data_IF_364308226276
#
_entry.id   IF_364308226276
#
_cell.length_a   1.000
_cell.length_b   1.000
_cell.length_c   1.000
_cell.angle_alpha   90.00
_cell.angle_beta   90.00
_cell.angle_gamma   90.00
#
_symmetry.space_group_name_H-M   'P 1'
#
loop_
_entity.id
_entity.type
_entity.pdbx_description
1 polymer ?
#
# COMPACT_ATOMS: atom_id res chain seq x y z
N UNK A 1 36.82 -6.21 -22.25
CA UNK A 1 36.13 -7.39 -21.98
C UNK A 1 36.37 -7.64 -20.62
N UNK A 2 35.12 -7.48 -19.78
CA UNK A 2 34.44 -7.41 -18.13
C UNK A 2 35.29 -8.97 -18.15
N UNK A 3 36.43 -8.51 -17.44
CA UNK A 3 36.70 -9.90 -16.52
C UNK A 3 35.52 -11.02 -15.58
N UNK A 4 35.19 -12.26 -15.97
CA UNK A 4 33.94 -12.61 -14.84
C UNK A 4 34.46 -12.50 -13.61
N UNK A 5 35.74 -12.59 -12.22
CA UNK A 5 35.93 -12.06 -11.61
C UNK A 5 35.42 -10.90 -10.94
N UNK A 6 35.73 -9.94 -12.04
CA UNK A 6 35.49 -8.61 -11.41
C UNK A 6 33.67 -8.65 -11.46
N UNK A 7 33.28 -9.18 -12.71
CA UNK A 7 32.02 -9.03 -12.62
C UNK A 7 30.77 -9.49 -11.18
N UNK A 8 31.53 -10.39 -10.93
CA UNK A 8 31.24 -11.48 -9.50
C UNK A 8 31.80 -10.55 -7.97
N UNK A 9 32.73 -9.93 -8.57
CA UNK A 9 33.13 -8.72 -6.89
C UNK A 9 32.15 -7.81 -7.03
N UNK A 10 31.96 -7.27 -8.12
CA UNK A 10 30.68 -6.31 -8.32
C UNK A 10 29.14 -6.88 -7.91
N UNK A 11 28.63 -7.74 -8.60
CA UNK A 11 27.76 -8.02 -7.55
C UNK A 11 27.52 -8.36 -6.13
N UNK A 12 28.73 -9.63 -5.66
CA UNK A 12 28.99 -9.30 -4.05
C UNK A 12 28.95 -7.67 -3.20
N UNK A 13 29.94 -6.99 -3.99
CA UNK A 13 29.84 -5.42 -3.11
C UNK A 13 28.32 -4.77 -3.71
N UNK A 14 27.91 -4.84 -4.26
CA UNK A 14 26.40 -4.30 -5.18
C UNK A 14 25.43 -4.99 -3.96
N UNK A 15 25.37 -6.11 -3.58
CA UNK A 15 24.48 -6.85 -2.85
C UNK A 15 25.02 -6.35 -1.11
N UNK A 16 26.14 -6.82 -0.95
CA UNK A 16 26.23 -6.35 0.17
C UNK A 16 26.02 -4.79 0.68
N UNK A 17 25.80 -3.63 -0.35
CA UNK A 17 25.23 -2.38 0.02
C UNK A 17 23.69 -2.35 0.43
N UNK A 18 22.96 -3.32 -0.64
CA UNK A 18 21.81 -3.30 -0.77
C UNK A 18 21.62 -4.00 0.91
N UNK A 19 22.00 -5.04 1.00
CA UNK A 19 21.39 -5.42 1.99
C UNK A 19 21.90 -4.74 3.48
N UNK A 20 22.69 -3.71 3.56
CA UNK A 20 23.38 -2.89 4.49
C UNK A 20 22.83 -1.74 4.46
N UNK A 21 22.03 -1.06 3.72
CA UNK A 21 20.46 -0.23 3.27
C UNK A 21 19.54 -0.65 3.63
N UNK A 22 18.89 -2.04 3.33
CA UNK A 22 17.78 -2.66 3.89
C UNK A 22 17.94 -2.79 5.51
N UNK A 23 19.22 -3.50 5.97
CA UNK A 23 18.92 -3.68 7.51
C UNK A 23 19.04 -1.78 8.03
N UNK A 24 19.37 -1.10 7.31
CA UNK A 24 19.87 -0.02 8.04
C UNK A 24 18.37 0.71 8.01
N UNK A 25 17.13 0.44 7.04
CA UNK A 25 15.63 0.78 6.62
C UNK A 25 14.91 0.11 7.74
N UNK A 26 15.49 -0.75 7.95
CA UNK A 26 14.96 -1.93 9.01
C UNK A 26 14.90 -1.33 10.71
N UNK A 27 16.10 -0.57 10.79
CA UNK A 27 16.41 -0.38 12.08
C UNK A 27 15.71 0.82 12.44
N UNK A 28 15.27 1.92 11.34
CA UNK A 28 14.46 3.27 11.48
C UNK A 28 13.03 2.64 11.85
N UNK A 29 12.66 1.63 11.47
CA UNK A 29 11.13 1.23 11.27
C UNK A 29 11.31 0.00 11.41
N UNK A 30 11.39 -0.49 12.88
CA UNK A 30 11.05 -2.08 13.37
C UNK A 30 10.11 -2.93 12.87
N UNK A 31 8.92 -2.02 12.80
CA UNK A 31 8.00 -3.12 12.43
C UNK A 31 8.04 -3.90 10.73
N UNK A 32 8.68 -3.69 9.84
CA UNK A 32 8.88 -4.49 8.26
C UNK A 32 9.52 -5.34 8.51
N UNK A 33 9.31 -7.03 9.01
CA UNK A 33 9.62 -8.22 8.89
C UNK A 33 10.12 -8.49 7.46
N UNK A 34 9.79 -8.12 6.89
CA UNK A 34 9.76 -8.67 5.47
C UNK A 34 11.05 -7.98 5.07
N UNK A 35 11.47 -6.90 5.39
CA UNK A 35 12.95 -6.00 4.84
C UNK A 35 13.55 -6.70 5.52
N UNK A 36 13.81 -6.98 6.80
CA UNK A 36 14.57 -7.51 7.70
C UNK A 36 15.34 -9.10 7.05
N UNK A 37 14.12 -9.68 6.61
CA UNK A 37 13.96 -11.21 6.17
C UNK A 37 14.90 -10.81 4.56
N UNK A 38 14.34 -9.94 3.60
CA UNK A 38 15.03 -9.92 2.47
C UNK A 38 16.43 -9.22 2.52
N UNK A 39 17.33 -8.62 3.63
CA UNK A 39 18.13 -8.01 3.76
C UNK A 39 19.63 -9.69 4.27
N UNK A 40 18.70 -10.32 5.06
CA UNK A 40 19.10 -11.17 5.11
C UNK A 40 19.35 -12.45 4.08
N UNK A 41 18.47 -12.72 3.27
CA UNK A 41 18.42 -13.02 1.77
C UNK A 41 19.90 -13.15 0.92
N UNK A 42 19.86 -11.67 0.96
CA UNK A 42 20.56 -11.05 -0.30
C UNK A 42 21.81 -10.99 1.05
N UNK A 43 21.98 -11.12 2.04
CA UNK A 43 23.63 -11.24 2.77
C UNK A 43 23.99 -12.87 2.09
N UNK A 44 23.07 -13.87 2.03
CA UNK A 44 23.08 -15.15 2.14
C UNK A 44 23.62 -15.33 0.30
N UNK A 45 22.82 -14.31 -0.40
CA UNK A 45 23.62 -14.65 -1.57
C UNK A 45 24.92 -14.35 -1.67
N UNK A 46 24.97 -12.88 -1.17
CA UNK A 46 26.75 -12.10 -1.40
C UNK A 46 27.52 -13.26 -0.66
N UNK A 47 27.33 -14.26 -0.05
CA UNK A 47 28.35 -15.05 0.59
C UNK A 47 28.42 -16.03 -0.33
N UNK A 48 27.42 -16.49 -1.54
CA UNK A 48 27.03 -17.47 -2.16
C UNK A 48 28.23 -17.21 -3.52
N UNK A 49 28.30 -15.96 -3.69
CA UNK A 49 28.89 -15.23 -4.87
C UNK A 49 30.59 -15.57 -4.74
N UNK A 50 30.53 -14.94 -3.18
CA UNK A 50 32.30 -14.91 -2.89
C UNK A 50 32.26 -16.48 -2.71
N UNK A 51 32.00 -17.31 -2.03
CA UNK A 51 32.61 -18.82 -1.86
C UNK A 51 32.59 -19.33 -3.45
N UNK A 52 31.32 -18.68 -4.33
CA UNK A 52 31.50 -19.33 -5.68
C UNK A 52 32.97 -19.02 -6.45
N UNK A 53 33.04 -17.40 -6.46
CA UNK A 53 34.37 -17.37 -6.96
C UNK A 53 35.75 -17.55 -6.23
N UNK A 54 35.57 -18.32 -5.04
CA UNK A 54 36.89 -18.93 -4.25
C UNK A 54 36.84 -20.14 -4.80
N UNK A 55 35.88 -21.03 -5.09
CA UNK A 55 35.86 -22.49 -5.65
C UNK A 55 35.98 -21.99 -6.62
N UNK A 56 35.99 -21.62 -7.77
CA UNK A 56 36.43 -21.02 -8.71
C UNK A 56 38.45 -21.07 -8.53
N UNK A 57 38.59 -20.48 -7.78
CA UNK A 57 40.00 -20.86 -7.69
C UNK A 57 40.95 -22.23 -6.70
N UNK A 58 40.31 -22.57 -5.84
CA UNK A 58 40.17 -23.06 -4.81
C UNK A 58 39.42 -24.42 -4.83
N UNK A 59 39.37 -25.67 -5.42
CA UNK A 59 38.52 -26.47 -5.69
C UNK A 59 38.31 -27.51 -4.51
N UNK A 60 37.79 -26.84 -3.43
CA UNK A 60 37.52 -27.19 -1.64
C UNK A 60 36.24 -27.83 -1.80
N UNK A 61 35.90 -29.26 -1.97
CA UNK A 61 35.09 -29.94 -1.41
C UNK A 61 33.83 -29.38 -0.31
N UNK A 62 34.68 -28.64 0.26
CA UNK A 62 33.31 -27.83 1.63
C UNK A 62 33.39 -26.62 1.24
N UNK A 63 33.91 -25.96 0.08
CA UNK A 63 33.63 -24.43 -0.52
C UNK A 63 32.20 -24.77 -2.04
N UNK A 64 32.48 -25.80 -2.67
CA UNK A 64 31.47 -26.30 -2.91
C UNK A 64 30.29 -26.74 -2.59
N UNK A 65 30.18 -27.25 -1.36
CA UNK A 65 28.76 -27.61 -0.48
C UNK A 65 28.80 -26.85 0.10
N UNK A 66 29.16 -26.09 0.33
CA UNK A 66 28.59 -24.32 1.01
C UNK A 66 28.50 -23.68 0.12
N UNK A 67 29.00 -23.61 -0.72
CA UNK A 67 27.97 -22.30 -1.52
C UNK A 67 27.34 -22.70 -2.58
N UNK A 68 26.74 -24.01 -2.55
CA UNK A 68 25.47 -24.76 -3.48
C UNK A 68 24.29 -24.56 -2.57
N UNK A 69 24.60 -24.65 -0.97
CA UNK A 69 23.50 -24.57 0.10
C UNK A 69 23.46 -23.13 0.15
N UNK A 70 24.18 -21.93 0.41
CA UNK A 70 23.93 -20.90 0.07
C UNK A 70 23.25 -20.22 -0.84
N UNK A 71 23.30 -20.87 -1.79
CA UNK A 71 22.34 -20.40 -3.22
C UNK A 71 20.93 -21.04 -2.42
N UNK A 72 20.42 -21.95 -2.34
CA UNK A 72 19.42 -22.47 -2.62
C UNK A 72 18.95 -21.52 -1.25
N UNK A 73 19.08 -21.51 0.35
CA UNK A 73 19.06 -21.12 1.11
C UNK A 73 18.85 -19.30 1.25
N UNK A 74 20.11 -18.71 0.04
CA UNK A 74 19.32 -17.42 0.14
C UNK A 74 18.27 -16.80 -0.80
N UNK A 75 17.93 -18.03 -1.83
CA UNK A 75 16.77 -17.72 -2.66
C UNK A 75 15.23 -18.27 -1.82
N UNK A 76 15.34 -19.08 -0.93
CA UNK A 76 14.15 -19.44 -0.15
C UNK A 76 14.22 -18.02 0.66
N UNK A 77 15.19 -17.92 1.48
CA UNK A 77 14.79 -16.48 2.15
C UNK A 77 14.62 -15.35 1.46
N UNK A 78 14.56 -15.12 0.42
CA UNK A 78 14.41 -14.05 -0.51
C UNK A 78 12.59 -14.06 -0.51
N UNK A 79 12.23 -15.62 -1.06
CA UNK A 79 11.43 -16.16 -1.60
C UNK A 79 9.90 -16.11 -0.57
N UNK A 80 10.62 -16.48 0.96
CA UNK A 80 9.78 -16.04 2.60
C UNK A 80 9.56 -14.39 2.61
N UNK A 81 10.44 -13.63 2.34
CA UNK A 81 10.61 -12.25 2.53
C UNK A 81 9.18 -11.67 1.70
N UNK A 82 9.58 -12.26 0.30
CA UNK A 82 8.33 -12.03 -0.63
C UNK A 82 6.86 -12.69 -0.38
N UNK A 83 6.60 -13.77 0.52
CA UNK A 83 5.73 -14.13 1.14
C UNK A 83 5.06 -13.55 2.41
N UNK A 84 5.67 -12.98 2.78
CA UNK A 84 6.05 -11.90 4.14
C UNK A 84 4.59 -11.00 3.59
N UNK A 85 5.38 -10.56 2.65
CA UNK A 85 4.79 -9.18 1.63
C UNK A 85 3.63 -9.29 1.45
N UNK A 86 3.14 -10.70 1.01
CA UNK A 86 2.10 -10.90 -0.21
C UNK A 86 0.97 -11.31 1.29
N UNK A 87 1.60 -12.03 2.40
CA UNK A 87 0.85 -12.49 3.59
C UNK A 87 0.27 -13.81 3.19
N UNK A 88 0.30 -14.70 2.39
CA UNK A 88 0.03 -16.08 1.85
C UNK A 88 0.40 -17.34 2.93
N UNK A 89 1.77 -17.06 3.43
CA UNK A 89 2.01 -18.29 3.82
C UNK A 89 2.51 -19.43 3.33
N UNK A 90 2.70 -18.94 2.38
CA UNK A 90 3.28 -20.27 1.60
C UNK A 90 4.72 -20.57 1.44
N UNK A 91 6.08 -20.15 2.67
CA UNK A 91 7.16 -20.21 2.50
C UNK A 91 7.11 -21.33 3.97
N UNK A 92 6.26 -21.27 4.96
CA UNK A 92 6.28 -22.43 6.19
C UNK A 92 6.45 -23.77 5.49
N UNK A 93 5.08 -23.81 4.74
CA UNK A 93 5.26 -25.66 4.23
C UNK A 93 6.29 -26.05 3.19
N UNK A 94 6.97 -24.94 2.69
CA UNK A 94 7.86 -25.08 1.32
C UNK A 94 8.75 -25.82 2.35
N UNK A 95 9.46 -25.08 3.34
CA UNK A 95 10.73 -24.76 4.59
C UNK A 95 11.02 -26.63 4.37
N UNK A 96 10.29 -27.24 5.07
CA UNK A 96 11.26 -28.72 4.79
C UNK A 96 11.94 -29.54 3.55
N UNK A 97 10.51 -29.09 2.62
CA UNK A 97 11.38 -29.64 1.12
C UNK A 97 12.41 -29.23 0.41
N UNK A 98 12.46 -27.39 1.01
CA UNK A 98 14.10 -26.72 0.69
C UNK A 98 14.97 -27.46 1.52
N UNK A 99 14.89 -27.52 2.68
CA UNK A 99 15.84 -28.38 3.89
C UNK A 99 16.57 -29.75 3.21
N UNK A 100 15.75 -30.34 2.71
CA UNK A 100 15.73 -31.70 2.18
C UNK A 100 16.29 -31.56 0.72
N UNK A 101 16.25 -30.62 0.03
CA UNK A 101 16.86 -30.44 -1.08
C UNK A 101 18.25 -29.58 -0.72
N UNK A 102 18.02 -29.07 0.43
CA UNK A 102 19.77 -28.45 0.57
C UNK A 102 20.59 -29.65 1.52
N UNK A 103 20.42 -30.48 2.18
CA UNK A 103 20.98 -32.06 2.12
C UNK A 103 21.30 -32.83 1.28
N UNK A 104 20.59 -32.77 0.44
CA UNK A 104 20.47 -33.83 -0.90
C UNK A 104 21.93 -33.44 -1.59
N UNK A 105 21.53 -31.59 -1.82
CA UNK A 105 22.67 -30.80 -2.83
C UNK A 105 24.12 -31.90 -2.01
N UNK A 106 24.30 -31.09 -0.31
CA UNK A 106 24.93 -31.61 0.23
C UNK A 106 25.94 -32.68 -0.17
N UNK A 107 25.25 -33.83 0.48
CA UNK A 107 25.73 -35.21 0.08
C UNK A 107 26.09 -35.44 -1.19
N UNK A 108 25.44 -35.12 -2.48
CA UNK A 108 25.63 -35.09 -3.90
C UNK A 108 27.26 -35.00 -3.99
N UNK A 109 27.31 -33.33 -3.63
CA UNK A 109 28.29 -32.96 -4.01
C UNK A 109 29.49 -33.06 -3.10
N UNK A 110 29.51 -33.69 -1.52
CA UNK A 110 30.40 -34.53 -0.90
C UNK A 110 30.85 -36.13 -1.55
N UNK A 111 29.68 -36.79 -2.20
CA UNK A 111 30.13 -37.67 -3.04
C UNK A 111 31.16 -37.68 -4.48
N UNK A 112 31.10 -36.25 -4.45
CA UNK A 112 32.33 -36.01 -5.86
C UNK A 112 31.71 -35.84 -7.38
N UNK A 113 30.17 -35.69 -6.38
CA UNK A 113 29.25 -35.46 -8.16
C UNK A 113 28.80 -33.79 -7.95
N UNK A 114 29.94 -33.23 -7.69
CA UNK A 114 29.46 -31.65 -7.87
C UNK A 114 28.70 -31.12 -9.09
N UNK A 115 28.85 -31.82 -10.53
CA UNK A 115 27.66 -31.33 -11.26
C UNK A 115 26.14 -31.59 -11.09
N UNK A 116 26.32 -33.09 -10.47
CA UNK A 116 25.20 -33.12 -10.35
C UNK A 116 23.83 -31.95 -8.94
N UNK A 117 24.91 -31.68 -8.24
CA UNK A 117 25.05 -31.14 -7.34
C UNK A 117 24.29 -29.25 -7.50
N UNK A 118 25.16 -28.81 -8.71
CA UNK A 118 24.55 -27.48 -9.52
C UNK A 118 23.24 -28.30 -10.27
N UNK A 119 22.99 -29.17 -10.85
CA UNK A 119 21.76 -29.32 -11.40
C UNK A 119 21.07 -29.05 -10.31
N UNK A 120 20.72 -30.30 -9.15
CA UNK A 120 19.64 -30.07 -7.73
C UNK A 120 19.54 -28.64 -7.50
N UNK A 121 20.96 -28.20 -7.14
CA UNK A 121 20.35 -26.70 -6.94
C UNK A 121 20.22 -25.86 -7.94
N UNK A 122 20.41 -25.36 -8.68
CA UNK A 122 20.00 -24.86 -9.78
C UNK A 122 18.21 -24.63 -10.30
N UNK A 123 17.61 -26.30 -10.35
CA UNK A 123 16.72 -26.89 -10.42
C UNK A 123 15.47 -26.09 -9.21
N UNK A 124 16.28 -26.39 -8.06
CA UNK A 124 15.28 -26.26 -6.93
C UNK A 124 15.26 -24.28 -6.89
N UNK A 125 16.23 -24.04 -7.65
CA UNK A 125 16.36 -22.22 -7.46
C UNK A 125 15.23 -22.09 -8.78
N UNK A 126 14.96 -22.19 -9.36
CA UNK A 126 13.87 -22.30 -10.97
C UNK A 126 12.82 -22.62 -9.83
N UNK A 127 12.45 -23.54 -9.72
CA UNK A 127 11.54 -23.72 -8.84
C UNK A 127 10.56 -22.54 -7.40
N UNK A 128 11.81 -21.92 -6.58
CA UNK A 128 11.40 -20.92 -5.62
C UNK A 128 11.48 -19.65 -6.42
N UNK A 129 11.97 -19.31 -7.73
CA UNK A 129 11.83 -18.12 -8.62
C UNK A 129 10.78 -17.84 -9.22
N UNK A 130 9.92 -19.31 -10.31
CA UNK A 130 8.57 -19.78 -10.43
C UNK A 130 7.48 -19.36 -9.26
N UNK A 131 7.71 -20.24 -8.03
CA UNK A 131 7.23 -20.21 -6.89
C UNK A 131 6.97 -18.17 -6.79
N UNK A 132 7.87 -17.81 -6.70
CA UNK A 132 7.36 -16.29 -6.56
C UNK A 132 7.35 -15.45 -7.46
N UNK A 133 7.28 -15.60 -8.66
CA UNK A 133 7.32 -15.25 -9.94
C UNK A 133 5.14 -15.05 -9.97
N UNK A 134 5.03 -16.26 -9.53
CA UNK A 134 3.32 -17.22 -9.78
C UNK A 134 2.62 -16.19 -8.32
N UNK A 135 3.31 -15.90 -7.29
CA UNK A 135 2.64 -15.45 -6.04
C UNK A 135 2.46 -13.95 -6.27
N UNK A 136 3.51 -13.69 -6.69
CA UNK A 136 2.88 -12.09 -7.36
C UNK A 136 1.57 -11.76 -8.36
N UNK A 137 2.17 -12.64 -9.66
CA UNK A 137 1.36 -12.23 -10.62
C UNK A 137 0.41 -12.60 -10.26
N UNK A 138 -0.82 -13.57 -9.20
CA UNK A 138 -1.96 -14.22 -9.01
C UNK A 138 -2.05 -13.06 -7.48
N UNK A 139 -1.54 -12.55 -6.87
CA UNK A 139 -1.87 -11.42 -5.71
C UNK A 139 -3.27 -10.52 -6.25
N UNK A 140 -3.91 -10.32 -5.48
CA UNK A 140 -5.19 -9.25 -5.63
C UNK A 140 -4.91 -8.41 -4.48
N UNK A 141 -3.81 -8.01 -3.50
CA UNK A 141 -4.10 -7.41 -2.38
C UNK A 141 -3.33 -5.95 -2.80
N UNK A 142 -2.15 -6.15 -3.57
CA UNK A 142 -1.63 -5.13 -4.29
C UNK A 142 -1.95 -5.04 -5.91
N UNK A 143 -1.70 -3.66 -6.25
CA UNK A 143 -1.53 -3.20 -7.68
C UNK A 143 -1.29 -4.30 -8.51
N UNK A 144 -1.85 -4.40 -9.60
CA UNK A 144 -0.73 -5.44 -10.34
C UNK A 144 0.34 -4.44 -11.39
N UNK A 145 -0.12 -2.99 -11.30
CA UNK A 145 1.14 -2.32 -12.06
C UNK A 145 2.36 -2.72 -11.05
N UNK A 146 2.27 -2.94 -9.77
CA UNK A 146 3.28 -2.73 -8.89
C UNK A 146 4.11 -3.94 -9.49
N UNK A 147 3.37 -5.06 -9.11
CA UNK A 147 3.66 -6.27 -8.55
C UNK A 147 4.02 -6.84 -10.12
N UNK A 148 3.35 -6.59 -10.83
CA UNK A 148 3.95 -7.29 -12.72
C UNK A 148 5.38 -7.02 -12.86
N UNK A 149 6.47 -6.02 -12.78
CA UNK A 149 7.81 -5.81 -12.90
C UNK A 149 8.50 -6.67 -12.30
N UNK A 150 8.05 -7.17 -10.72
CA UNK A 150 8.73 -8.17 -10.00
C UNK A 150 8.42 -9.42 -10.69
N UNK A 151 7.33 -9.75 -10.84
CA UNK A 151 7.00 -10.91 -11.31
C UNK A 151 7.99 -11.59 -12.93
N UNK A 152 7.67 -10.31 -13.42
CA UNK A 152 8.82 -10.16 -15.25
C UNK A 152 10.40 -10.87 -14.52
N UNK A 153 10.85 -9.51 -13.58
CA UNK A 153 12.15 -9.95 -13.15
C UNK A 153 12.51 -10.92 -12.22
N UNK A 154 11.52 -11.96 -11.48
CA UNK A 154 11.72 -13.16 -11.13
C UNK A 154 11.31 -14.16 -12.01
N UNK A 155 10.72 -14.23 -12.60
CA UNK A 155 10.41 -15.01 -13.98
C UNK A 155 11.90 -15.24 -15.06
N UNK A 156 12.16 -14.15 -15.66
CA UNK A 156 13.41 -13.94 -16.11
C UNK A 156 14.98 -14.91 -15.54
N UNK A 157 14.81 -14.63 -14.06
CA UNK A 157 15.82 -15.18 -13.48
C UNK A 157 16.07 -16.83 -13.17
N UNK A 158 14.68 -17.04 -12.95
CA UNK A 158 14.02 -18.70 -13.24
C UNK A 158 14.42 -18.88 -14.68
N UNK A 159 14.24 -18.48 -15.68
CA UNK A 159 14.34 -19.06 -16.78
C UNK A 159 16.22 -19.33 -16.81
N UNK A 160 17.10 -18.30 -16.57
CA UNK A 160 18.34 -17.85 -16.86
C UNK A 160 19.00 -19.30 -15.97
N UNK A 161 18.40 -19.34 -14.27
CA UNK A 161 18.87 -20.92 -13.90
C UNK A 161 18.45 -22.15 -14.40
N UNK A 162 17.63 -22.30 -15.16
CA UNK A 162 16.64 -23.42 -16.35
C UNK A 162 18.02 -23.51 -17.28
N UNK A 163 17.99 -22.23 -18.03
CA UNK A 163 19.07 -22.43 -19.07
C UNK A 163 20.77 -23.35 -18.39
N UNK A 164 20.86 -22.52 -17.22
CA UNK A 164 22.44 -23.05 -16.38
C UNK A 164 22.18 -24.75 -16.75
N UNK A 165 20.86 -25.18 -15.80
CA UNK A 165 20.56 -26.71 -15.56
C UNK A 165 20.70 -27.22 -16.85
N UNK A 166 20.07 -26.88 -17.94
CA UNK A 166 20.33 -27.38 -19.38
C UNK A 166 20.91 -27.67 -20.09
N UNK A 167 22.14 -27.06 -20.02
CA UNK A 167 23.92 -26.89 -20.21
C UNK A 167 24.62 -28.17 -19.89
N UNK A 168 24.01 -28.12 -18.04
CA UNK A 168 25.41 -29.24 -17.61
C UNK A 168 24.77 -30.57 -18.23
N UNK A 169 23.25 -30.53 -18.09
CA UNK A 169 22.52 -31.76 -18.36
C UNK A 169 22.69 -32.30 -19.96
N UNK A 170 22.85 -31.32 -20.54
CA UNK A 170 23.18 -31.74 -22.09
C UNK A 170 24.37 -31.73 -22.48
N UNK A 171 25.35 -31.33 -21.69
CA UNK A 171 26.99 -31.75 -21.60
C UNK A 171 27.06 -33.16 -20.82
N UNK A 172 26.21 -33.40 -20.14
CA UNK A 172 26.95 -34.45 -19.19
C UNK A 172 27.87 -34.22 -18.60
N UNK A 173 28.25 -33.22 -17.69
CA UNK A 173 29.01 -32.67 -16.85
C UNK A 173 28.52 -33.20 -15.77
N UNK A 174 28.93 -34.45 -15.09
CA UNK A 174 28.37 -34.93 -14.06
C UNK A 174 29.78 -34.96 -12.27
N UNK A 175 30.69 -34.55 -13.35
CA UNK A 175 31.89 -33.90 -12.46
C UNK A 175 32.08 -32.58 -13.01
N UNK A 176 32.64 -31.75 -12.13
CA UNK A 176 33.39 -30.60 -12.83
C UNK A 176 34.45 -30.02 -12.47
N UNK A 177 34.80 -30.59 -10.57
CA UNK A 177 35.83 -30.25 -10.00
C UNK A 177 35.85 -28.57 -10.17
N UNK A 178 35.08 -28.18 -10.42
CA UNK A 178 35.57 -26.60 -10.33
C UNK A 178 33.94 -25.94 -10.92
N UNK A 179 33.58 -24.27 -10.98
CA UNK A 179 32.67 -23.55 -11.47
C UNK A 179 32.23 -23.88 -12.99
N UNK A 180 31.01 -24.14 -13.29
CA UNK A 180 30.80 -24.26 -14.14
C UNK A 180 31.17 -22.96 -15.05
N UNK A 181 31.77 -22.96 -16.34
CA UNK A 181 32.17 -22.24 -17.34
C UNK A 181 31.09 -22.51 -18.78
N UNK A 182 30.49 -21.88 -18.68
CA UNK A 182 29.76 -21.96 -20.27
C UNK A 182 28.67 -20.80 -20.40
N UNK A 183 28.47 -20.46 -21.74
CA UNK A 183 27.58 -19.35 -22.14
C UNK A 183 26.63 -19.12 -21.01
N UNK A 184 25.72 -19.67 -20.74
CA UNK A 184 24.53 -20.07 -19.68
C UNK A 184 24.51 -19.31 -18.49
N UNK A 185 26.27 -19.89 -18.08
CA UNK A 185 26.77 -19.01 -16.87
C UNK A 185 27.05 -17.52 -16.79
N UNK A 186 27.46 -17.32 -18.14
CA UNK A 186 27.54 -15.79 -18.34
C UNK A 186 26.63 -14.86 -18.40
N UNK A 187 25.29 -15.38 -19.07
CA UNK A 187 24.02 -15.05 -19.41
C UNK A 187 23.24 -14.61 -17.86
N UNK A 188 23.63 -15.77 -17.16
CA UNK A 188 22.66 -15.98 -15.51
C UNK A 188 23.31 -15.20 -14.89
N UNK A 189 24.78 -14.68 -14.52
CA UNK A 189 25.36 -14.04 -13.95
C UNK A 189 24.73 -11.67 -14.40
N UNK A 190 24.91 -12.20 -15.58
CA UNK A 190 24.18 -10.66 -15.89
C UNK A 190 22.77 -10.32 -15.51
N UNK A 191 21.96 -11.26 -15.60
CA UNK A 191 20.23 -11.72 -15.67
C UNK A 191 20.32 -11.30 -14.15
N UNK A 192 21.10 -12.13 -12.98
CA UNK A 192 21.00 -11.91 -11.53
C UNK A 192 21.94 -10.93 -10.84
N UNK A 193 22.58 -10.21 -11.94
CA UNK A 193 22.77 -8.82 -11.07
C UNK A 193 21.73 -7.66 -11.43
N UNK A 194 21.12 -7.75 -12.87
CA UNK A 194 19.98 -6.98 -13.06
C UNK A 194 18.85 -7.06 -12.15
N UNK A 195 18.78 -8.48 -12.02
CA UNK A 195 17.27 -8.87 -11.09
C UNK A 195 17.45 -8.24 -9.69
N UNK A 196 18.28 -8.61 -9.32
CA UNK A 196 19.15 -8.25 -7.89
C UNK A 196 18.92 -6.63 -7.78
N UNK A 197 19.14 -6.07 -8.44
CA UNK A 197 19.59 -4.14 -8.48
C UNK A 197 17.74 -4.17 -8.31
N UNK A 198 17.56 -4.36 -9.35
CA UNK A 198 16.22 -3.81 -9.63
C UNK A 198 15.32 -4.48 -8.38
N UNK A 199 14.89 -5.61 -8.36
CA UNK A 199 14.32 -6.08 -6.71
C UNK A 199 14.32 -5.33 -5.58
N UNK A 200 15.72 -5.31 -5.35
CA UNK A 200 16.40 -4.22 -4.36
C UNK A 200 15.42 -2.51 -4.20
N UNK A 201 16.01 -2.01 -5.66
CA UNK A 201 15.64 -0.36 -5.57
C UNK A 201 13.37 -0.59 -5.71
N UNK A 202 13.17 -1.82 -5.86
CA UNK A 202 11.69 -1.83 -6.02
C UNK A 202 11.15 -1.88 -4.50
N UNK A 203 12.04 -2.89 -3.69
CA UNK A 203 11.55 -3.43 -2.25
C UNK A 203 11.70 -1.86 -1.46
N UNK A 204 12.49 -1.12 -2.00
CA UNK A 204 12.42 0.62 -1.16
C UNK A 204 11.69 1.30 -1.33
N UNK A 205 11.19 1.10 -2.78
CA UNK A 205 10.25 1.92 -3.32
C UNK A 205 8.94 1.47 -2.58
N UNK A 206 8.68 0.17 -2.33
CA UNK A 206 6.93 -0.23 -2.02
C UNK A 206 7.55 0.00 -0.13
N UNK A 207 8.69 -0.13 0.45
CA UNK A 207 8.72 0.30 1.86
C UNK A 207 7.99 2.23 1.90
N UNK A 208 8.81 2.40 0.93
CA UNK A 208 8.24 4.10 1.06
C UNK A 208 6.72 4.74 1.01
N UNK A 209 6.22 3.90 -0.27
CA UNK A 209 5.03 3.64 -0.20
C UNK A 209 4.09 3.45 1.04
N UNK A 210 4.19 2.27 1.53
CA UNK A 210 3.46 1.61 2.97
C UNK A 210 3.94 2.84 3.33
N UNK A 211 4.98 2.80 3.79
CA UNK A 211 5.23 4.25 5.13
C UNK A 211 4.42 5.66 4.78
N UNK A 212 4.59 6.08 3.26
CA UNK A 212 3.60 7.30 3.61
C UNK A 212 2.01 7.10 3.25
N UNK A 213 1.87 5.97 2.77
CA UNK A 213 0.20 5.69 2.91
C UNK A 213 -0.37 5.49 4.89
N UNK A 214 0.54 4.88 5.51
CA UNK A 214 0.26 4.91 6.85
C UNK A 214 0.17 6.03 7.56
N UNK A 215 1.56 7.12 7.34
CA UNK A 215 1.44 8.45 7.77
C UNK A 215 0.07 9.04 7.19
N UNK A 216 -0.55 8.58 6.62
CA UNK A 216 -1.67 9.50 5.85
C UNK A 216 -2.86 9.07 6.12
N UNK A 217 -2.93 7.37 6.75
CA UNK A 217 -3.96 6.74 7.27
C UNK A 217 -4.38 7.42 8.79
N UNK A 218 -3.38 7.59 9.30
CA UNK A 218 -3.28 7.36 10.91
C UNK A 218 -3.66 8.92 11.52
N UNK A 219 -4.16 9.68 10.49
CA UNK A 219 -4.43 11.24 10.71
C UNK A 219 -6.26 11.09 10.44
N UNK A 220 -6.82 11.00 11.73
CA UNK A 220 -8.29 11.45 11.95
C UNK A 220 -8.61 12.84 11.69
N UNK A 221 -8.02 13.96 11.74
CA UNK A 221 -8.24 15.11 11.00
C UNK A 221 -7.78 15.39 9.62
N UNK A 222 -8.69 16.64 9.72
CA UNK A 222 -8.41 17.27 8.19
C UNK A 222 -7.28 18.48 8.54
N UNK A 223 -6.57 18.74 7.96
CA UNK A 223 -5.27 19.30 8.46
C UNK A 223 -5.85 21.03 8.02
N UNK A 224 -6.14 21.15 7.03
CA UNK A 224 -6.74 22.64 6.95
C UNK A 224 -8.06 23.06 7.87
N UNK A 225 -8.90 22.45 8.48
CA UNK A 225 -10.02 22.73 9.25
C UNK A 225 -9.42 22.13 10.93
N UNK A 226 -8.55 21.26 11.28
CA UNK A 226 -8.53 20.80 12.38
C UNK A 226 -10.19 19.91 12.83
N UNK A 227 -11.04 19.92 11.89
CA UNK A 227 -12.26 18.76 12.07
C UNK A 227 -11.50 17.41 12.35
N UNK A 228 -12.43 16.66 12.24
CA UNK A 228 -12.61 15.06 12.43
C UNK A 228 -12.52 15.34 10.56
N UNK A 229 -11.85 13.99 9.56
CA UNK A 229 -12.60 13.65 8.38
C UNK A 229 -13.60 12.81 7.85
N UNK A 230 -13.77 12.18 6.78
CA UNK A 230 -14.42 11.29 6.44
C UNK A 230 -13.95 10.16 6.94
N UNK A 231 -12.57 9.50 7.23
CA UNK A 231 -12.04 8.34 7.80
C UNK A 231 -12.35 8.23 9.11
N UNK A 232 -12.36 9.39 9.90
CA UNK A 232 -13.35 9.45 11.47
C UNK A 232 -14.28 9.00 11.47
N UNK A 233 -15.47 9.48 10.37
CA UNK A 233 -16.89 9.34 10.50
C UNK A 233 -17.03 8.19 10.15
N UNK A 234 -16.41 7.41 9.26
CA UNK A 234 -16.66 5.75 9.09
C UNK A 234 -16.09 5.19 10.21
N UNK A 235 -14.54 5.19 10.91
CA UNK A 235 -14.16 4.70 11.87
C UNK A 235 -14.90 5.01 13.25
N UNK A 236 -15.56 5.91 13.35
CA UNK A 236 -16.44 6.04 14.67
C UNK A 236 -18.00 5.54 14.20
N UNK A 237 -18.72 5.58 13.34
CA UNK A 237 -19.74 5.40 13.38
C UNK A 237 -19.97 4.24 11.93
N UNK A 238 -19.22 3.60 11.51
CA UNK A 238 -19.19 2.74 10.10
C UNK A 238 -19.57 1.18 10.92
N UNK A 239 -20.10 0.87 12.17
CA UNK A 239 -20.94 0.04 12.62
C UNK A 239 -21.79 0.20 13.63
N UNK A 240 -22.26 1.54 13.46
CA UNK A 240 -22.92 2.71 14.35
C UNK A 240 -24.54 2.43 13.32
N UNK A 241 -25.34 1.81 14.07
CA UNK A 241 -26.91 1.86 14.06
C UNK A 241 -27.19 3.22 14.22
N UNK A 242 -28.15 3.93 13.45
CA UNK A 242 -28.75 4.86 13.83
C UNK A 242 -30.29 5.08 14.10
N UNK A 243 -30.52 4.56 15.11
CA UNK A 243 -31.84 4.74 15.45
C UNK A 243 -32.98 6.00 15.84
N UNK A 244 -33.63 5.91 17.16
CA UNK A 244 -33.83 7.15 17.50
C UNK A 244 -33.40 8.00 18.53
N UNK A 245 -33.59 9.32 18.52
CA UNK A 245 -32.87 10.82 18.86
C UNK A 245 -31.23 10.45 18.16
N UNK A 246 -30.90 9.73 16.75
CA UNK A 246 -29.92 10.14 16.24
C UNK A 246 -30.33 10.68 15.23
N UNK A 247 -29.33 11.95 14.58
CA UNK A 247 -29.50 12.22 13.32
C UNK A 247 -27.98 12.53 12.49
N UNK A 248 -27.98 12.54 11.42
CA UNK A 248 -26.97 13.04 10.25
C UNK A 248 -27.06 14.29 9.22
N UNK A 249 -26.64 15.23 9.47
CA UNK A 249 -26.59 16.20 8.57
C UNK A 249 -25.77 16.02 7.41
N UNK A 250 -25.93 16.59 6.39
CA UNK A 250 -24.56 17.10 5.16
C UNK A 250 -24.67 18.35 5.01
N UNK A 251 -23.90 19.07 5.53
CA UNK A 251 -23.86 20.67 5.61
C UNK A 251 -22.26 21.02 3.95
N UNK A 252 -23.10 21.75 3.27
CA UNK A 252 -22.33 22.46 1.73
C UNK A 252 -21.99 23.75 1.76
N UNK A 253 -21.04 24.21 1.32
CA UNK A 253 -20.83 26.26 1.12
C UNK A 253 -20.99 26.51 0.37
N UNK A 254 -22.56 27.52 0.20
CA UNK A 254 -23.16 27.95 -1.10
C UNK A 254 -22.07 28.96 -1.97
N UNK A 255 -21.92 28.03 -3.10
CA UNK A 255 -21.39 29.22 -4.13
C UNK A 255 -19.91 28.80 -4.00
N UNK A 256 -19.84 28.27 -3.27
CA UNK A 256 -17.64 27.96 -2.57
C UNK A 256 -16.95 27.99 -4.13
N UNK A 257 -17.27 27.39 -5.20
CA UNK A 257 -16.66 27.23 -6.23
C UNK A 257 -16.43 28.73 -6.96
N UNK A 258 -17.64 29.42 -6.83
CA UNK A 258 -17.60 30.79 -6.88
C UNK A 258 -16.53 31.55 -5.81
N UNK A 259 -16.35 31.77 -4.70
CA UNK A 259 -15.19 31.72 -4.05
C UNK A 259 -13.88 31.84 -4.59
N UNK A 260 -13.51 30.41 -4.93
CA UNK A 260 -12.30 30.47 -5.06
C UNK A 260 -11.83 31.40 -6.52
N UNK A 261 -13.14 30.54 -7.46
CA UNK A 261 -12.67 31.15 -8.63
C UNK A 261 -12.28 32.80 -8.79
N UNK A 262 -13.39 33.44 -7.87
CA UNK A 262 -13.05 34.90 -7.50
C UNK A 262 -12.09 35.66 -6.80
N UNK A 263 -11.82 35.26 -5.73
CA UNK A 263 -10.85 35.47 -4.46
C UNK A 263 -9.44 34.86 -4.58
N UNK A 264 -9.37 33.23 -5.08
CA UNK A 264 -8.51 32.42 -5.42
C UNK A 264 -8.43 31.17 -4.35
N UNK A 265 -8.10 30.14 -3.91
CA UNK A 265 -8.02 29.14 -3.23
C UNK A 265 -7.83 29.72 -1.96
N UNK A 266 -6.46 30.66 -1.30
CA UNK A 266 -6.30 31.02 -0.24
C UNK A 266 -7.48 31.84 0.69
N UNK A 267 -8.43 32.27 -0.37
CA UNK A 267 -9.82 32.95 0.36
C UNK A 267 -10.52 31.58 0.70
N UNK A 268 -10.61 30.90 -0.15
CA UNK A 268 -11.72 29.32 0.25
C UNK A 268 -11.49 28.78 1.10
N UNK A 269 -9.91 28.55 1.30
CA UNK A 269 -9.29 27.88 2.42
C UNK A 269 -9.59 28.93 4.07
N UNK A 270 -9.87 30.10 3.84
CA UNK A 270 -10.20 30.87 5.02
C UNK A 270 -11.56 30.31 5.72
N UNK A 271 -12.02 30.82 4.34
CA UNK A 271 -13.52 30.22 4.49
C UNK A 271 -13.81 29.24 5.31
N UNK A 272 -13.44 28.15 4.58
CA UNK A 272 -13.29 26.70 5.28
C UNK A 272 -13.07 26.70 6.46
N UNK A 273 -12.01 27.16 7.26
CA UNK A 273 -11.66 27.48 8.50
C UNK A 273 -12.55 28.16 9.47
N UNK A 274 -12.65 29.50 8.60
CA UNK A 274 -14.43 30.03 9.42
C UNK A 274 -15.37 29.11 9.72
N UNK A 275 -15.89 28.71 9.02
CA UNK A 275 -17.14 27.43 8.88
C UNK A 275 -16.73 26.80 10.55
N UNK A 276 -15.35 25.84 10.04
CA UNK A 276 -14.80 24.85 10.98
C UNK A 276 -15.02 25.91 12.18
N UNK A 277 -14.70 27.03 12.30
CA UNK A 277 -14.27 27.81 13.87
C UNK A 277 -15.93 27.76 14.37
N UNK A 278 -16.64 27.98 13.39
CA UNK A 278 -18.06 28.19 13.66
C UNK A 278 -18.61 27.04 14.56
N UNK A 279 -18.49 25.99 13.32
CA UNK A 279 -19.02 24.72 14.03
C UNK A 279 -18.51 24.01 14.98
N UNK A 280 -17.21 24.12 15.83
CA UNK A 280 -16.55 24.19 16.79
C UNK A 280 -17.13 24.79 18.26
N UNK A 281 -17.59 26.31 18.31
CA UNK A 281 -18.08 27.01 18.98
C UNK A 281 -19.72 26.65 18.83
N UNK A 282 -20.02 25.90 18.63
CA UNK A 282 -21.19 25.57 18.64
C UNK A 282 -21.88 24.11 19.47
N UNK A 283 -20.87 23.54 18.63
CA UNK A 283 -20.73 22.16 19.09
C UNK A 283 -20.53 22.01 21.31
N UNK A 284 -21.69 21.28 21.07
CA UNK A 284 -22.17 20.80 22.47
C UNK A 284 -21.96 19.34 22.69
N UNK A 285 -22.18 18.87 23.68
CA UNK A 285 -22.27 17.11 24.08
C UNK A 285 -22.91 16.57 23.04
N UNK A 286 -22.88 15.50 22.27
CA UNK A 286 -23.44 14.79 21.23
C UNK A 286 -23.29 15.21 20.15
N UNK A 287 -22.64 16.23 19.43
CA UNK A 287 -22.56 16.88 18.40
C UNK A 287 -21.08 16.74 17.65
N UNK A 288 -20.87 15.97 16.91
CA UNK A 288 -19.68 15.68 15.97
C UNK A 288 -19.55 15.97 14.72
N UNK A 289 -18.80 16.57 14.78
CA UNK A 289 -18.31 17.28 13.11
C UNK A 289 -17.32 16.48 12.13
N UNK A 290 -17.48 16.54 10.85
CA UNK A 290 -16.61 15.65 9.49
C UNK A 290 -16.26 16.54 8.75
N UNK A 291 -15.40 16.69 8.27
CA UNK A 291 -14.91 17.43 6.75
C UNK A 291 -14.61 16.32 6.03
N UNK A 292 -15.91 15.99 5.24
CA UNK A 292 -16.23 15.09 4.14
C UNK A 292 -15.09 14.86 3.04
N UNK A 293 -14.65 16.51 2.68
CA UNK A 293 -13.73 16.72 1.05
C UNK A 293 -14.41 18.07 0.73
N UNK A 294 -13.25 18.59 -0.01
CA UNK A 294 -13.68 20.17 -0.77
C UNK A 294 -14.25 21.09 0.11
N UNK A 295 -15.62 21.26 -0.17
CA UNK A 295 -16.55 22.11 0.92
C UNK A 295 -17.38 21.36 1.64
N UNK A 296 -17.89 20.20 1.72
CA UNK A 296 -18.45 19.10 2.24
C UNK A 296 -18.37 19.04 3.73
N UNK A 297 -19.41 18.94 4.11
CA UNK A 297 -19.52 18.74 5.97
C UNK A 297 -20.10 17.79 6.19
N UNK A 298 -20.07 16.68 7.33
CA UNK A 298 -21.05 16.29 7.79
C UNK A 298 -20.81 15.72 9.68
N UNK A 299 -22.51 16.23 9.53
CA UNK A 299 -22.69 16.37 11.56
C UNK A 299 -23.26 15.31 12.42
N UNK A 300 -22.74 14.59 12.68
CA UNK A 300 -23.62 13.59 13.51
C UNK A 300 -23.95 14.51 15.09
N UNK A 301 -25.15 13.76 14.98
CA UNK A 301 -26.02 14.53 16.45
C UNK A 301 -26.87 13.50 17.07
N UNK A 302 -26.10 13.53 18.62
CA UNK A 302 -26.85 11.69 19.44
C UNK A 302 -27.70 12.93 20.16
N UNK A 303 -28.80 12.16 21.03
CA UNK A 303 -28.90 12.43 22.27
C UNK A 303 -30.31 13.74 22.11
N UNK A 304 -30.58 13.96 20.92
CA UNK A 304 -31.31 15.26 21.11
C UNK A 304 -32.97 14.73 20.42
N UNK A 305 -33.75 15.89 20.70
CA UNK A 305 -35.11 16.01 20.06
C UNK A 305 -34.69 16.94 18.85
N UNK A 306 -35.90 16.02 17.75
CA UNK A 306 -36.14 16.97 16.26
C UNK A 306 -35.84 17.85 16.36
N UNK A 307 -36.33 18.73 17.26
CA UNK A 307 -36.03 20.55 17.53
C UNK A 307 -34.93 20.69 17.98
N UNK A 308 -34.25 20.67 18.48
CA UNK A 308 -33.11 20.31 18.87
C UNK A 308 -32.03 20.30 18.48
N UNK A 309 -32.53 19.38 17.43
CA UNK A 309 -31.22 19.19 16.12
C UNK A 309 -31.22 20.32 14.85
N UNK A 310 -32.54 20.77 14.73
CA UNK A 310 -32.86 21.59 13.80
C UNK A 310 -32.43 23.32 14.85
N UNK A 311 -32.89 23.40 15.70
CA UNK A 311 -32.10 24.75 16.12
C UNK A 311 -30.39 24.87 16.27
N UNK A 312 -29.89 23.77 16.67
CA UNK A 312 -28.34 23.84 16.78
C UNK A 312 -28.32 23.84 14.67
N UNK A 313 -28.58 23.18 14.38
CA UNK A 313 -28.38 23.22 12.41
C UNK A 313 -28.22 24.49 12.00
N UNK A 314 -29.57 25.40 12.23
CA UNK A 314 -29.97 26.82 12.35
C UNK A 314 -28.89 28.16 12.73
N UNK A 315 -28.97 27.52 14.14
CA UNK A 315 -27.81 28.27 14.72
C UNK A 315 -26.23 28.22 13.89
N UNK A 316 -25.61 27.22 13.68
CA UNK A 316 -24.18 27.08 12.83
C UNK A 316 -24.36 27.52 11.53
N UNK A 317 -25.94 27.41 10.85
CA UNK A 317 -26.20 28.35 9.14
C UNK A 317 -26.19 30.17 9.61
N UNK A 318 -26.60 30.38 11.02
CA UNK A 318 -27.01 31.69 10.87
C UNK A 318 -25.47 32.55 11.75
N UNK A 319 -24.95 32.01 12.42
CA UNK A 319 -23.61 32.25 12.70
C UNK A 319 -22.50 32.29 11.71
N UNK A 320 -22.66 31.30 10.74
CA UNK A 320 -21.76 31.67 10.22
C UNK A 320 -21.93 32.60 8.77
N UNK A 321 -23.23 32.47 8.39
CA UNK A 321 -23.40 33.67 7.41
C UNK A 321 -23.70 35.30 8.25
N UNK A 322 -23.15 35.20 9.41
CA UNK A 322 -22.47 37.04 10.34
C UNK A 322 -21.07 36.93 10.01
N UNK A 323 -20.52 35.92 9.75
CA UNK A 323 -19.15 35.61 9.52
C UNK A 323 -18.44 37.15 8.30
N UNK A 324 -17.37 37.44 8.41
CA UNK A 324 -17.11 38.64 7.85
C UNK A 324 -15.55 37.55 7.35
N UNK A 325 -14.89 37.34 5.92
CA UNK A 325 -13.47 36.86 5.87
C UNK A 325 -13.52 38.20 4.54
N UNK A 326 -12.23 39.02 5.05
CA UNK A 326 -11.62 39.95 4.68
C UNK A 326 -10.96 39.51 3.53
N UNK A 327 -11.24 40.28 2.40
CA UNK A 327 -10.58 39.80 1.00
C UNK A 327 -9.81 41.34 0.78
N UNK A 328 -9.26 41.13 -0.33
CA UNK A 328 -8.27 42.13 -1.26
C UNK A 328 -9.65 43.38 -1.70
N UNK A 329 -10.30 42.23 -2.38
CA UNK A 329 -11.66 43.00 -2.98
C UNK A 329 -12.90 43.58 -2.14
N UNK A 330 -12.48 43.66 -0.69
CA UNK A 330 -13.64 43.92 0.24
C UNK A 330 -14.33 42.36 1.34
N UNK A 331 -15.06 42.84 2.09
CA UNK A 331 -15.59 41.95 3.26
C UNK A 331 -15.93 40.71 2.48
N UNK A 332 -16.40 39.68 2.46
CA UNK A 332 -16.69 38.40 2.07
C UNK A 332 -17.51 37.72 2.78
N UNK A 333 -19.00 37.55 2.33
CA UNK A 333 -19.89 36.36 3.40
C UNK A 333 -20.32 35.02 2.78
N UNK A 334 -20.30 34.35 3.16
CA UNK A 334 -20.95 32.90 2.22
C UNK A 334 -21.88 32.59 3.43
N UNK A 335 -22.81 31.56 2.88
CA UNK A 335 -23.83 30.55 3.51
C UNK A 335 -23.88 29.33 3.32
N UNK A 336 -24.34 28.87 4.34
CA UNK A 336 -24.05 26.90 4.29
C UNK A 336 -25.79 26.51 3.97
N UNK A 337 -25.63 25.94 2.97
CA UNK A 337 -27.13 25.03 3.06
C UNK A 337 -26.86 23.48 3.52
N UNK A 338 -27.80 23.24 4.54
CA UNK A 338 -27.49 21.74 4.90
C UNK A 338 -28.70 20.74 4.98
N UNK A 339 -28.68 19.91 4.86
CA UNK A 339 -30.01 18.47 4.60
C UNK A 339 -29.45 17.75 5.92
N UNK A 340 -30.43 17.71 6.58
CA UNK A 340 -30.80 16.23 7.52
C UNK A 340 -31.37 15.26 7.52
N UNK A 341 -30.98 14.31 7.71
CA UNK A 341 -31.97 12.71 7.94
C UNK A 341 -31.57 12.34 9.79
N UNK A 342 -33.19 11.86 10.02
CA UNK A 342 -33.31 11.74 10.93
C UNK A 342 -33.50 10.32 11.16
N UNK A 343 -32.76 9.21 12.18
CA UNK A 343 -33.23 7.91 12.72
C UNK A 343 -34.32 7.66 13.06
N UNK A 344 -35.21 6.24 12.92
CA UNK A 344 -36.34 6.12 13.20
C UNK A 344 -36.26 5.05 13.94
N UNK A 345 -36.95 4.56 14.27
CA UNK A 345 -37.50 2.66 14.52
C UNK A 345 -37.00 2.08 13.84
N UNK A 346 -36.77 2.00 12.72
CA UNK A 346 -35.73 1.02 11.95
C UNK A 346 -34.50 2.28 11.88
N UNK A 347 -33.37 0.90 12.72
CA UNK A 347 -31.71 1.53 12.47
C UNK A 347 -31.19 1.01 10.93
N UNK A 348 -31.05 2.75 10.88
CA UNK A 348 -29.57 2.92 9.62
C UNK A 348 -28.55 2.80 10.13
N UNK A 349 -27.76 2.32 8.57
CA UNK A 349 -26.25 2.47 8.68
C UNK A 349 -25.75 3.85 8.53
N UNK A 350 -24.82 4.38 8.78
CA UNK A 350 -24.03 5.78 8.22
C UNK A 350 -24.28 6.28 6.83
N UNK A 351 -24.05 5.14 5.85
CA UNK A 351 -24.04 5.06 4.66
C UNK A 351 -25.50 5.65 4.19
N UNK A 352 -26.37 4.82 4.34
CA UNK A 352 -28.32 5.30 4.48
C UNK A 352 -28.14 6.51 4.99
N UNK A 353 -28.06 6.96 5.96
CA UNK A 353 -27.90 8.28 6.68
C UNK A 353 -27.28 9.09 6.02
N UNK A 354 -25.94 9.12 5.39
CA UNK A 354 -25.46 10.05 4.37
C UNK A 354 -26.44 10.19 3.17
N UNK A 355 -26.80 9.12 2.58
CA UNK A 355 -27.93 9.20 1.36
C UNK A 355 -29.10 10.18 2.01
N UNK A 356 -29.71 10.04 2.95
CA UNK A 356 -30.74 10.65 3.18
C UNK A 356 -30.61 11.96 3.19
N UNK A 357 -29.20 12.46 3.76
CA UNK A 357 -29.06 14.15 4.23
C UNK A 357 -28.57 14.69 2.83
N UNK A 358 -27.49 13.76 1.97
CA UNK A 358 -27.63 14.00 0.86
C UNK A 358 -28.82 14.75 0.01
N UNK A 359 -30.00 13.97 0.02
CA UNK A 359 -31.25 13.85 -1.02
C UNK A 359 -31.91 15.49 -0.20
N UNK A 360 -31.36 15.36 1.47
CA UNK A 360 -32.08 16.66 2.07
C UNK A 360 -31.25 17.85 1.53
N UNK A 361 -29.96 17.71 0.99
CA UNK A 361 -29.33 18.73 1.18
C UNK A 361 -29.58 19.45 -0.37
N UNK A 362 -29.39 18.66 -1.48
CA UNK A 362 -30.00 18.63 -2.61
C UNK A 362 -31.28 19.61 -2.48
N UNK A 363 -32.45 19.27 -1.73
CA UNK A 363 -33.67 20.19 -1.50
C UNK A 363 -33.47 21.76 -1.14
N UNK A 364 -32.30 21.28 -0.88
CA UNK A 364 -32.31 23.04 0.65
C UNK A 364 -31.33 23.69 -0.62
N UNK A 365 -30.89 23.05 -1.18
CA UNK A 365 -30.06 23.94 -2.65
C UNK A 365 -31.19 24.15 -3.78
N UNK A 366 -31.68 23.46 -4.12
CA UNK A 366 -32.88 23.80 -5.05
C UNK A 366 -33.72 24.73 -4.25
N UNK A 367 -33.95 24.78 -3.18
CA UNK A 367 -35.37 25.83 -2.55
C UNK A 367 -34.59 27.20 -2.28
N UNK A 368 -33.44 27.97 -2.98
CA UNK A 368 -33.08 29.13 -2.75
C UNK A 368 -31.65 28.85 -2.06
N UNK A 369 -31.09 27.83 -1.49
CA UNK A 369 -30.37 27.79 -0.55
C UNK A 369 -30.07 28.63 0.83
N UNK A 370 -29.01 28.76 1.82
CA UNK A 370 -29.03 29.00 3.11
C UNK A 370 -29.76 28.93 3.90
N UNK A 371 -29.93 27.52 4.03
CA UNK A 371 -31.11 26.79 4.64
C UNK A 371 -31.01 24.88 5.30
N UNK A 372 -31.62 24.91 6.32
CA UNK A 372 -31.98 23.27 6.55
C UNK A 372 -32.94 22.44 5.98
N UNK A 373 -33.11 21.73 5.51
CA UNK A 373 -34.35 20.67 4.91
C UNK A 373 -34.11 19.18 5.52
N UNK A 374 -35.00 18.30 5.32
CA UNK A 374 -35.03 17.10 5.46
C UNK A 374 -35.19 16.35 4.68
N UNK A 375 -35.29 14.80 4.52
CA UNK A 375 -35.52 13.89 3.45
C UNK A 375 -37.00 13.59 3.40
N UNK A 376 -37.85 14.04 4.51
CA UNK A 376 -39.37 14.61 4.40
C UNK A 376 -39.50 14.91 3.24
N UNK A 377 -39.11 16.33 3.42
CA UNK A 377 -39.27 17.72 2.08
C UNK A 377 -38.41 17.38 0.70
N UNK A 378 -37.28 16.02 0.67
CA UNK A 378 -37.34 16.18 -0.55
C UNK A 378 -38.29 14.72 -1.71
N UNK A 379 -39.20 13.67 -0.74
CA UNK A 379 -40.41 13.38 -1.58
C UNK A 379 -41.30 13.57 -1.99
N UNK A 380 -41.96 15.05 -2.01
CA UNK A 380 -42.71 15.81 -2.76
C UNK A 380 -42.36 16.11 -4.31
N UNK A 381 -41.20 15.78 -4.49
CA UNK A 381 -40.84 15.87 -5.75
C UNK A 381 -39.73 15.05 -6.46
N UNK A 382 -40.56 14.02 -7.33
CA UNK A 382 -40.02 12.71 -7.93
C UNK A 382 -38.28 12.81 -7.96
N UNK A 383 -38.48 11.64 -6.96
CA UNK A 383 -36.91 10.97 -7.36
C UNK A 383 -36.41 10.69 -8.70
N UNK A 384 -35.91 11.48 -9.48
CA UNK A 384 -35.27 11.05 -11.01
C UNK A 384 -34.21 10.30 -10.69
N UNK A 385 -33.79 9.26 -10.91
CA UNK A 385 -32.20 8.57 -10.71
C UNK A 385 -31.19 9.42 -11.25
N UNK A 386 -30.11 9.70 -11.04
CA UNK A 386 -29.14 10.14 -12.01
C UNK A 386 -28.67 9.45 -13.42
N UNK A 387 -28.83 9.16 -13.92
CA UNK A 387 -28.16 8.62 -15.42
C UNK A 387 -26.82 8.62 -15.30
N UNK A 388 -26.12 7.66 -14.69
CA UNK A 388 -24.57 7.33 -14.90
C UNK A 388 -24.09 7.21 -16.09
N UNK A 389 -23.75 8.76 -16.58
CA UNK A 389 -22.59 9.02 -17.29
C UNK A 389 -21.39 8.61 -17.03
N UNK A 390 -21.15 6.98 -17.53
CA UNK A 390 -20.02 6.71 -17.80
C UNK A 390 -19.62 6.83 -19.05
N UNK A 391 -18.74 7.63 -19.88
CA UNK A 391 -17.65 7.80 -20.53
C UNK A 391 -16.41 8.12 -20.55
#
# INVERSE_FOLDING_TARGET
>A
MLDFGSLLLATALSGACLSGTLVAIWLTARQSRFVLTMAVGILLLVTHVIAFWLYGRHASPWLGQGMLALLVAGFFVVFTSADQYIERGWSKPAALPVAAIIVLTVVVTAAGFDGIGFVIAYSAVTGILVMTATAFWTSKEVDRRVLAPVSLLTGSSAISFALCTFVIVQQKQWVLGSVPRNWAEDVNTVVVVACMTALGALTISFHHLRTQSRLTEETLTDPLTGLMNRRALTSLHGDTQFGERRALAMADLDHFKRTNDVFGHAVGDRVLQRFADVVRRQSRDGVEVFRLGGEEFAIVISGMSTLEVYDVLRKIGASFGAEVVGTKLGPLRSTVSVGVCFGDDEPRTVEQMLLGADAALYAAKRAGRNRVATAENAGSEAYREPELLFA
#
